data_IF_532232127135
#
_entry.id   IF_532232127135
#
_cell.length_a   1.000
_cell.length_b   1.000
_cell.length_c   1.000
_cell.angle_alpha   90.00
_cell.angle_beta   90.00
_cell.angle_gamma   90.00
#
_symmetry.space_group_name_H-M   'P 1'
#
loop_
_entity.id
_entity.type
_entity.pdbx_description
1 polymer ?
#
# COMPACT_ATOMS: atom_id res chain seq x y z
N UNK A 1 -5.31 -2.51 -20.93
CA UNK A 1 -5.00 -3.65 -20.32
C UNK A 1 -4.41 -4.42 -21.47
N UNK A 2 -3.29 -5.40 -21.30
CA UNK A 2 -3.17 -6.09 -22.39
C UNK A 2 -3.49 -7.61 -22.34
N UNK A 3 -4.56 -7.69 -21.33
CA UNK A 3 -5.03 -8.79 -20.78
C UNK A 3 -6.79 -8.91 -20.35
N UNK A 4 -7.20 -10.05 -20.60
CA UNK A 4 -8.56 -9.78 -20.36
C UNK A 4 -8.71 -9.07 -18.87
N UNK A 5 -9.92 -8.29 -18.83
CA UNK A 5 -10.69 -7.53 -17.59
C UNK A 5 -10.72 -8.39 -16.33
N UNK A 6 -11.55 -9.96 -16.59
CA UNK A 6 -11.66 -10.56 -16.03
C UNK A 6 -10.50 -11.66 -15.74
N UNK A 7 -9.51 -12.27 -16.12
CA UNK A 7 -8.28 -12.41 -15.92
C UNK A 7 -7.58 -11.59 -14.93
N UNK A 8 -7.65 -10.31 -15.12
CA UNK A 8 -6.95 -9.40 -14.27
C UNK A 8 -7.70 -9.30 -13.23
N UNK A 9 -9.12 -9.40 -12.94
CA UNK A 9 -9.33 -9.43 -11.50
C UNK A 9 -9.60 -10.64 -10.75
N UNK A 10 -9.40 -11.70 -11.59
CA UNK A 10 -9.05 -13.11 -10.65
C UNK A 10 -7.72 -13.20 -10.72
N UNK A 11 -6.57 -13.36 -11.06
CA UNK A 11 -5.64 -12.97 -10.45
C UNK A 11 -4.67 -12.09 -9.90
N UNK A 12 -4.93 -10.46 -10.79
CA UNK A 12 -4.00 -9.19 -9.62
C UNK A 12 -4.93 -8.61 -9.27
N UNK A 13 -6.54 -8.82 -8.44
CA UNK A 13 -6.72 -7.81 -7.10
C UNK A 13 -7.63 -9.06 -6.02
N UNK A 14 -7.54 -8.39 -5.40
CA UNK A 14 -7.46 -9.03 -3.75
C UNK A 14 -8.62 -8.65 -3.19
N UNK A 15 -9.22 -9.94 -2.52
CA UNK A 15 -10.44 -9.51 -2.18
C UNK A 15 -10.64 -10.76 -0.61
N UNK A 16 -11.30 -10.60 0.54
CA UNK A 16 -11.89 -11.91 0.80
C UNK A 16 -12.69 -12.92 -0.11
N UNK A 17 -13.48 -12.54 -0.58
CA UNK A 17 -14.22 -14.04 -1.78
C UNK A 17 -13.41 -14.45 -2.66
N UNK A 18 -12.22 -13.93 -2.93
CA UNK A 18 -10.96 -14.47 -3.62
C UNK A 18 -10.31 -15.21 -3.15
N UNK A 19 -10.05 -14.93 -1.81
CA UNK A 19 -9.30 -15.58 -0.77
C UNK A 19 -10.13 -16.78 -0.47
N UNK A 20 -11.74 -16.75 -0.17
CA UNK A 20 -12.10 -18.18 0.20
C UNK A 20 -12.73 -18.72 -1.23
N UNK A 21 -12.42 -18.38 -2.37
CA UNK A 21 -12.41 -19.26 -3.88
C UNK A 21 -11.06 -20.08 -3.87
N UNK A 22 -10.19 -19.81 -2.61
CA UNK A 22 -8.94 -20.16 -2.63
C UNK A 22 -7.87 -19.75 -3.51
N UNK A 23 -8.26 -18.17 -4.22
CA UNK A 23 -7.54 -17.23 -5.16
C UNK A 23 -6.44 -16.75 -4.13
N UNK A 24 -5.31 -17.47 -3.36
CA UNK A 24 -4.98 -16.76 -2.09
C UNK A 24 -3.59 -16.20 -2.73
N UNK A 25 -2.77 -16.30 -4.17
CA UNK A 25 -1.76 -15.48 -4.71
C UNK A 25 -1.86 -14.35 -4.95
N UNK A 26 -3.94 -13.96 -5.02
CA UNK A 26 -3.52 -12.66 -5.02
C UNK A 26 -3.65 -11.91 -3.92
N UNK A 27 -3.41 -12.23 -2.63
CA UNK A 27 -2.78 -11.50 -1.49
C UNK A 27 -1.18 -10.62 -2.26
N UNK A 28 -0.11 -11.22 -2.92
CA UNK A 28 0.78 -11.07 -3.24
C UNK A 28 0.65 -10.13 -4.89
N UNK A 29 -0.26 -10.80 -5.62
CA UNK A 29 -0.19 -10.89 -7.26
C UNK A 29 -0.76 -9.05 -7.75
N UNK A 30 -1.91 -8.79 -6.18
CA UNK A 30 -2.52 -7.59 -6.42
C UNK A 30 -1.28 -6.34 -6.11
N UNK A 31 -0.31 -6.49 -5.63
CA UNK A 31 0.48 -5.20 -5.70
C UNK A 31 1.58 -5.28 -6.83
N UNK A 32 1.11 -6.02 -8.19
CA UNK A 32 2.31 -5.46 -9.23
C UNK A 32 1.27 -5.49 -10.12
N UNK A 33 -0.72 -4.87 -10.07
CA UNK A 33 -1.47 -4.92 -10.30
C UNK A 33 -1.40 -2.83 -10.22
N UNK A 34 -1.88 -2.04 -11.47
CA UNK A 34 -2.66 -1.38 -11.20
C UNK A 34 -4.02 -0.38 -11.89
N UNK A 35 -4.68 0.15 -11.31
CA UNK A 35 -6.25 0.73 -12.08
C UNK A 35 -5.74 1.56 -13.29
N UNK A 36 -4.98 2.34 -13.47
CA UNK A 36 -4.55 2.80 -14.34
C UNK A 36 -3.19 3.46 -13.90
N UNK A 37 -2.75 4.41 -15.53
CA UNK A 37 -1.23 4.54 -15.55
C UNK A 37 -0.92 5.48 -14.87
N UNK A 38 -2.33 6.41 -14.14
CA UNK A 38 -1.33 7.63 -12.92
C UNK A 38 -1.65 7.03 -11.76
N UNK A 39 -1.72 5.98 -11.41
CA UNK A 39 -2.17 5.17 -10.33
C UNK A 39 -0.99 4.33 -10.29
N UNK A 40 -0.07 3.60 -11.31
CA UNK A 40 1.20 3.06 -11.56
C UNK A 40 2.09 4.17 -11.50
N UNK A 41 1.90 5.08 -12.02
CA UNK A 41 3.27 6.54 -11.95
C UNK A 41 3.22 6.62 -10.65
N UNK A 42 2.43 7.33 -9.72
CA UNK A 42 2.35 8.01 -8.61
C UNK A 42 3.04 6.38 -8.04
N UNK A 43 2.73 5.51 -8.20
CA UNK A 43 3.34 4.51 -6.97
C UNK A 43 4.81 4.22 -7.47
N UNK A 44 5.35 4.30 -8.23
CA UNK A 44 6.51 3.74 -8.88
C UNK A 44 7.29 5.11 -8.45
N UNK A 45 7.15 6.30 -8.40
CA UNK A 45 7.60 7.97 -8.33
C UNK A 45 8.01 7.79 -6.90
N UNK A 46 6.80 7.12 -6.09
CA UNK A 46 7.15 7.69 -4.78
C UNK A 46 8.11 6.70 -4.19
N UNK A 47 7.89 5.05 -4.35
CA UNK A 47 8.81 3.75 -4.02
C UNK A 47 9.96 4.60 -4.94
N UNK A 48 10.56 5.06 -5.88
CA UNK A 48 11.75 5.49 -6.35
C UNK A 48 12.64 6.44 -5.68
N UNK A 49 11.76 7.17 -5.32
CA UNK A 49 12.09 8.61 -4.08
C UNK A 49 12.48 7.59 -3.29
N UNK A 50 12.31 6.45 -2.63
CA UNK A 50 12.39 6.37 -1.02
C UNK A 50 13.61 5.09 -1.15
N UNK A 51 13.11 4.29 -2.22
CA UNK A 51 14.42 2.87 -2.51
C UNK A 51 15.84 2.55 -2.60
N UNK A 52 16.25 4.37 -3.31
CA UNK A 52 18.22 4.11 -2.84
C UNK A 52 18.65 4.08 -1.11
N UNK A 53 17.73 5.27 -0.48
CA UNK A 53 18.71 4.79 1.00
C UNK A 53 18.42 3.73 1.64
N UNK A 54 17.22 3.17 1.58
CA UNK A 54 16.72 2.12 2.15
C UNK A 54 17.23 0.74 1.74
N UNK A 55 17.42 0.96 0.23
CA UNK A 55 18.39 -0.58 -0.17
C UNK A 55 19.92 -0.42 0.23
N UNK A 56 20.26 0.56 0.46
CA UNK A 56 22.21 0.70 0.53
C UNK A 56 21.69 0.83 2.09
N UNK A 57 21.06 0.98 2.94
CA UNK A 57 21.27 0.34 4.46
C UNK A 57 20.60 -0.74 4.66
N UNK A 58 19.52 -1.64 3.76
CA UNK A 58 19.62 -2.86 4.08
C UNK A 58 20.16 -3.98 3.66
N UNK A 59 20.67 -3.46 1.87
CA UNK A 59 20.88 -4.47 0.93
C UNK A 59 19.69 -5.01 0.54
N UNK A 60 19.99 -5.30 -0.93
CA UNK A 60 19.00 -5.89 -1.78
C UNK A 60 17.77 -7.08 -1.25
N UNK A 61 18.46 -7.98 -0.40
CA UNK A 61 17.81 -9.04 0.09
C UNK A 61 16.83 -8.81 0.89
N UNK A 62 17.10 -7.74 1.94
CA UNK A 62 16.26 -7.13 3.39
C UNK A 62 15.33 -6.21 2.84
N UNK A 63 15.42 -5.61 1.56
CA UNK A 63 14.81 -4.35 0.53
C UNK A 63 13.60 -5.38 0.22
N UNK A 64 13.78 -6.18 -0.69
CA UNK A 64 13.03 -7.25 -1.17
C UNK A 64 11.93 -8.07 -0.37
N UNK A 65 12.46 -8.60 0.18
CA UNK A 65 11.82 -9.41 1.78
C UNK A 65 10.34 -8.40 2.63
N UNK A 66 11.43 -6.86 2.84
CA UNK A 66 10.36 -5.99 3.17
C UNK A 66 9.31 -5.63 2.62
N UNK A 67 9.41 -5.22 1.28
CA UNK A 67 8.38 -4.80 0.20
C UNK A 67 7.70 -5.77 0.16
N UNK A 68 7.93 -7.32 -0.27
CA UNK A 68 6.94 -8.40 -0.47
C UNK A 68 6.16 -8.41 1.08
N UNK A 69 7.13 -8.84 2.25
CA UNK A 69 6.12 -8.70 3.37
C UNK A 69 4.91 -7.87 3.66
N UNK A 70 5.79 -6.75 3.20
CA UNK A 70 4.55 -5.71 3.22
C UNK A 70 3.38 -5.19 2.43
N UNK A 71 3.36 -6.01 0.84
CA UNK A 71 2.59 -6.08 0.43
C UNK A 71 1.67 -7.32 0.38
N UNK A 72 1.87 -8.39 1.12
CA UNK A 72 1.45 -9.17 1.67
C UNK A 72 0.67 -8.68 2.91
N UNK A 73 1.46 -8.42 4.09
CA UNK A 73 0.43 -8.37 4.93
C UNK A 73 -0.48 -7.00 4.94
N UNK A 74 0.04 -6.45 3.83
CA UNK A 74 -1.09 -4.83 3.74
C UNK A 74 -2.63 -5.65 3.07
N UNK A 75 -2.77 -6.46 2.16
CA UNK A 75 -3.60 -7.18 1.47
C UNK A 75 -4.54 -8.06 2.50
N UNK A 76 -3.60 -9.01 3.24
CA UNK A 76 -4.21 -9.55 4.29
C UNK A 76 -5.13 -8.64 5.49
N UNK A 77 -4.70 -7.60 5.45
CA UNK A 77 -5.43 -6.44 6.77
C UNK A 77 -6.51 -5.78 5.94
N UNK A 78 -6.44 -5.91 4.38
CA UNK A 78 -7.49 -5.55 3.99
C UNK A 78 -8.88 -6.13 3.72
N UNK A 79 -8.56 -7.62 3.44
CA UNK A 79 -9.22 -8.66 3.77
C UNK A 79 -9.72 -8.62 4.71
N UNK A 80 -9.24 -8.55 5.43
CA UNK A 80 -9.57 -8.84 7.19
C UNK A 80 -11.03 -8.22 7.76
N UNK A 81 -10.60 -7.01 7.28
CA UNK A 81 -12.17 -5.98 7.62
C UNK A 81 -12.75 -6.03 7.54
N UNK A 82 -13.34 -7.28 5.69
CA UNK A 82 -14.90 -7.69 6.20
C UNK A 82 -15.42 -8.51 7.37
N UNK A 83 -14.38 -8.62 8.13
CA UNK A 83 -14.52 -9.70 9.79
C UNK A 83 -15.17 -8.60 10.53
N UNK A 84 -14.82 -7.59 10.31
CA UNK A 84 -15.45 -6.09 11.19
C UNK A 84 -16.40 -5.33 10.69
N UNK A 85 -17.13 -6.21 9.63
CA UNK A 85 -18.32 -5.44 8.90
C UNK A 85 -18.28 -4.75 8.01
N UNK A 86 -17.07 -4.49 7.44
CA UNK A 86 -16.15 -3.56 5.93
C UNK A 86 -16.55 -4.47 4.79
N UNK A 87 -16.90 -3.90 4.02
CA UNK A 87 -18.38 -4.28 2.63
C UNK A 87 -16.42 -4.80 2.14
N UNK A 88 -16.73 -6.11 1.47
CA UNK A 88 -15.32 -6.71 0.53
C UNK A 88 -15.60 -6.13 -0.85
N UNK A 89 -14.66 -4.76 -0.61
CA UNK A 89 -14.00 -4.48 -2.09
C UNK A 89 -12.51 -4.65 -2.77
N UNK A 90 -12.37 -5.54 -3.97
CA UNK A 90 -11.61 -5.55 -4.28
C UNK A 90 -10.68 -4.77 -4.52
N UNK A 91 -9.60 -4.77 -4.19
CA UNK A 91 -7.95 -4.17 -4.50
C UNK A 91 -7.04 -4.61 -4.97
N UNK A 92 -6.27 -3.89 -5.41
CA UNK A 92 -4.95 -3.75 -6.16
C UNK A 92 -4.14 -2.50 -6.13
N UNK A 93 -2.74 -2.71 -6.39
CA UNK A 93 -1.96 -1.53 -6.55
C UNK A 93 -0.93 -1.76 -5.19
N UNK A 94 0.76 -1.35 -5.86
CA UNK A 94 1.68 -1.80 -4.92
C UNK A 94 1.33 -0.56 -3.52
N UNK A 95 0.49 0.19 -3.43
CA UNK A 95 0.46 1.08 -2.35
C UNK A 95 0.27 1.23 -1.09
N UNK A 96 -0.39 -0.10 -0.73
CA UNK A 96 -0.03 -0.48 0.70
C UNK A 96 1.98 -1.10 0.76
N UNK A 97 2.39 -1.58 0.03
CA UNK A 97 3.79 -1.90 0.17
C UNK A 97 4.79 -0.50 0.71
N UNK A 98 3.98 0.81 -0.82
CA UNK A 98 5.18 2.00 -1.12
C UNK A 98 4.34 2.74 0.54
N UNK A 99 3.16 2.56 1.14
CA UNK A 99 3.24 3.22 2.40
C UNK A 99 4.33 2.47 3.36
N UNK A 100 4.70 1.42 3.61
CA UNK A 100 5.73 0.52 4.28
C UNK A 100 7.04 1.45 4.19
N UNK A 101 7.18 1.19 3.16
CA UNK A 101 8.53 2.06 2.55
C UNK A 101 8.47 3.71 2.74
N UNK A 102 7.90 4.13 2.55
CA UNK A 102 7.54 5.31 2.80
C UNK A 102 7.71 5.68 4.32
N UNK A 103 7.06 4.65 5.22
CA UNK A 103 7.05 4.75 6.81
C UNK A 103 8.21 4.75 7.07
N UNK A 104 8.96 3.35 6.62
CA UNK A 104 10.55 2.75 6.92
C UNK A 104 11.71 4.04 6.80
N UNK A 105 11.07 4.62 5.78
CA UNK A 105 11.64 5.64 5.67
C UNK A 105 11.74 7.29 6.62
N UNK A 106 10.74 7.04 6.97
CA UNK A 106 10.20 8.45 7.98
C UNK A 106 11.19 7.87 9.11
N UNK A 107 11.11 6.52 9.46
CA UNK A 107 11.82 6.52 10.90
C UNK A 107 12.92 6.55 10.75
N UNK A 108 13.83 5.94 9.69
CA UNK A 108 15.32 6.19 10.21
C UNK A 108 15.59 8.15 9.60
N UNK A 109 15.19 8.70 8.56
CA UNK A 109 15.21 9.81 8.14
C UNK A 109 13.83 11.19 8.38
N UNK A 110 13.98 11.24 9.71
CA UNK A 110 12.54 11.33 9.95
C UNK A 110 12.77 13.24 9.66
N UNK A 111 13.48 13.93 9.37
CA UNK A 111 13.91 14.88 9.40
C UNK A 111 13.94 15.39 7.45
N UNK A 112 14.32 14.26 7.08
CA UNK A 112 14.56 15.03 5.44
C UNK A 112 13.40 15.07 4.78
N UNK A 113 13.45 15.93 4.04
CA UNK A 113 13.23 17.05 3.39
C UNK A 113 12.42 16.45 1.87
N UNK A 114 11.20 16.10 2.05
CA UNK A 114 10.78 15.48 0.86
C UNK A 114 9.74 16.97 -0.02
N UNK A 115 10.43 16.55 -1.61
CA UNK A 115 9.74 18.46 -2.58
C UNK A 115 8.39 17.87 -2.83
N UNK A 116 7.01 17.91 -2.67
CA UNK A 116 6.29 17.53 -2.97
C UNK A 116 6.35 18.28 -4.42
N UNK A 117 5.96 17.53 -5.68
CA UNK A 117 5.88 18.23 -6.92
C UNK A 117 7.00 18.61 -7.08
N UNK A 118 8.13 18.78 -6.35
CA UNK A 118 9.17 19.36 -6.57
C UNK A 118 9.08 20.85 -6.32
N UNK A 119 8.55 20.99 -5.98
CA UNK A 119 8.21 22.69 -5.02
C UNK A 119 7.86 22.95 -3.67
N UNK A 120 6.62 21.89 -2.54
CA UNK A 120 6.39 22.05 -1.49
C UNK A 120 7.69 21.33 -0.62
N UNK A 121 8.28 21.98 0.26
CA UNK A 121 9.28 21.01 0.61
C UNK A 121 8.54 20.44 2.31
N UNK A 122 8.61 18.82 2.27
CA UNK A 122 7.71 18.66 3.30
C UNK A 122 8.47 17.33 3.86
N UNK A 123 8.77 17.72 5.60
CA UNK A 123 9.12 16.68 6.30
C UNK A 123 8.89 15.12 6.16
N UNK A 124 9.85 13.98 6.13
CA UNK A 124 9.43 13.01 5.94
C UNK A 124 8.09 12.06 7.03
N UNK A 125 8.28 12.67 8.34
CA UNK A 125 7.49 12.21 9.12
C UNK A 125 6.32 12.82 9.11
N UNK A 126 6.13 14.32 8.49
CA UNK A 126 4.56 15.08 8.15
C UNK A 126 3.77 14.39 7.19
N UNK A 127 4.63 14.02 6.10
CA UNK A 127 3.98 13.37 4.82
C UNK A 127 3.66 12.26 5.21
N UNK A 128 4.20 10.90 6.03
CA UNK A 128 3.72 9.38 6.81
C UNK A 128 2.92 9.99 7.36
N UNK A 129 2.70 10.86 9.07
CA UNK A 129 1.61 11.12 9.60
C UNK A 129 0.47 11.87 8.92
N UNK A 130 0.26 12.66 7.85
CA UNK A 130 -0.43 13.11 6.82
C UNK A 130 -1.23 12.18 5.80
N UNK A 131 -0.56 11.22 5.77
CA UNK A 131 -1.00 10.14 4.70
C UNK A 131 -1.76 9.27 5.54
N UNK A 132 -1.43 8.84 6.78
CA UNK A 132 -1.70 8.15 7.85
C UNK A 132 -3.36 8.35 8.14
N UNK A 133 -3.24 9.87 8.55
CA UNK A 133 -4.64 10.92 9.10
C UNK A 133 -5.46 10.70 8.09
N UNK A 134 -5.49 10.47 6.63
CA UNK A 134 -5.98 10.72 6.00
C UNK A 134 -6.49 9.20 5.49
N UNK A 135 -5.90 8.19 5.57
CA UNK A 135 -6.64 6.84 5.20
C UNK A 135 -7.03 6.24 6.59
N UNK A 136 -6.95 6.71 8.30
CA UNK A 136 -7.75 6.39 9.21
C UNK A 136 -9.13 7.39 8.95
N UNK A 137 -9.25 8.71 8.61
CA UNK A 137 -10.34 8.92 8.07
C UNK A 137 -11.31 8.60 6.81
N UNK A 138 -10.38 8.03 5.64
CA UNK A 138 -11.04 7.71 4.88
C UNK A 138 -11.62 6.17 5.38
N UNK A 139 -11.05 5.54 6.31
CA UNK A 139 -11.51 3.93 6.86
C UNK A 139 -12.73 4.50 7.57
N UNK A 140 -12.72 5.30 8.30
CA UNK A 140 -13.89 5.89 9.31
C UNK A 140 -15.04 6.11 8.21
N UNK A 141 -15.19 6.74 7.31
CA UNK A 141 -15.93 7.14 6.39
C UNK A 141 -16.74 5.50 5.81
N UNK A 142 -15.30 4.80 5.33
CA UNK A 142 -15.77 3.56 4.61
C UNK A 142 -16.70 2.91 5.85
N UNK A 143 -16.46 3.00 7.09
CA UNK A 143 -17.24 2.17 8.10
C UNK A 143 -18.86 2.58 8.19
N UNK A 144 -18.77 4.03 8.21
CA UNK A 144 -19.83 4.79 8.50
C UNK A 144 -21.08 4.29 6.49
N UNK A 145 -20.70 4.27 6.09
CA UNK A 145 -21.06 3.41 4.70
C UNK A 145 -20.69 4.31 3.48
N UNK A 146 -19.66 5.18 3.71
CA UNK A 146 -19.27 6.27 2.50
C UNK A 146 -18.81 5.37 1.85
N UNK A 147 -18.67 5.81 0.30
CA UNK A 147 -18.19 4.85 -0.95
C UNK A 147 -16.66 6.03 -1.00
N UNK A 148 -15.98 4.77 -1.41
CA UNK A 148 -14.76 4.82 -2.02
C UNK A 148 -13.79 3.87 -2.78
N UNK A 149 -13.37 4.14 -3.26
CA UNK A 149 -12.55 2.85 -4.40
C UNK A 149 -11.27 2.84 -3.40
N UNK A 150 -10.99 3.61 -2.89
CA UNK A 150 -8.93 3.56 -1.86
C UNK A 150 -9.12 2.28 -0.78
N UNK A 151 -8.14 1.85 -0.82
CA UNK A 151 -8.10 0.50 0.06
C UNK A 151 -7.07 1.24 0.93
N UNK A 152 -7.87 2.68 1.98
CA UNK A 152 -7.42 2.96 3.51
C UNK A 152 -6.99 1.43 4.49
N UNK A 153 -7.88 0.66 4.31
CA UNK A 153 -6.77 -0.37 5.23
C UNK A 153 -5.41 -0.90 4.41
N UNK A 154 -5.39 -1.15 3.22
CA UNK A 154 -4.24 -1.76 2.88
C UNK A 154 -3.41 -0.80 2.83
N UNK A 155 -3.12 0.54 3.12
CA UNK A 155 -2.28 1.28 3.12
C UNK A 155 -2.05 1.89 4.76
N UNK A 156 -2.83 1.77 5.56
CA UNK A 156 -2.88 1.54 6.71
C UNK A 156 -1.96 0.25 7.24
N UNK A 157 -2.26 -0.88 6.56
CA UNK A 157 -1.36 -2.25 7.11
C UNK A 157 0.04 -2.12 6.51
N UNK A 158 0.65 -1.59 5.47
CA UNK A 158 1.57 -1.20 5.29
C UNK A 158 2.53 0.20 6.40
N UNK A 159 1.65 1.18 6.55
CA UNK A 159 2.17 1.85 7.94
C UNK A 159 2.57 0.88 9.12
N UNK A 160 1.22 -0.26 9.16
CA UNK A 160 1.30 -0.48 10.49
C UNK A 160 2.29 -1.45 10.58
N UNK A 161 2.86 -2.55 9.53
CA UNK A 161 3.85 -3.29 9.01
C UNK A 161 5.35 -2.89 9.46
N UNK A 162 5.59 -1.51 8.62
CA UNK A 162 6.80 -0.87 8.99
C UNK A 162 7.08 -0.91 10.28
N UNK A 163 6.04 -0.06 11.18
CA UNK A 163 6.27 -0.02 12.34
C UNK A 163 6.78 -1.24 13.69
N UNK A 164 5.67 -2.41 12.93
CA UNK A 164 6.01 -3.69 13.80
C UNK A 164 7.87 -4.15 13.37
N UNK A 165 7.98 -4.08 12.47
CA UNK A 165 9.18 -4.64 11.59
C UNK A 165 10.49 -3.74 11.97
N UNK A 166 10.17 -2.33 11.75
CA UNK A 166 11.62 -1.71 12.18
C UNK A 166 11.43 -1.49 13.68
#
# INVERSE_FOLDING_TARGET
>A
YLLPREFMAYHFMTSMAHVKELYVWTLLTAAFSHMDLWHFLINMLVLFSFSGPLEARWGKRRYLSFYLGAALFSSILHCSMTFFGFRDVPALGASGAVCAMTTAFAIYYPKAVIYLWGILPVPAWLLVGGFALFDIKGLIDQAGGGGGNIGHAAHLGGTVFALIVI
#
